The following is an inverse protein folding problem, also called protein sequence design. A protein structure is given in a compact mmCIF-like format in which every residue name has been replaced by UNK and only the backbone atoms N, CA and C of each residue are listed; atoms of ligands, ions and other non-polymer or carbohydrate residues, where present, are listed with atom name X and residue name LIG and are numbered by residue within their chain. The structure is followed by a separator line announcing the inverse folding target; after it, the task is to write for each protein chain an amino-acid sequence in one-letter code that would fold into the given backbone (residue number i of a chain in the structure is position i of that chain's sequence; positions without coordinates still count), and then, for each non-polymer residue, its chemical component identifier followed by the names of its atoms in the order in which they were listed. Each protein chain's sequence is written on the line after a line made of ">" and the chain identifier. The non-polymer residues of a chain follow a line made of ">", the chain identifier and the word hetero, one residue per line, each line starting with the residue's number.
data_IF_306908359497
#
_entry.id   IF_306908359497
#
_cell.length_a   1.000
_cell.length_b   1.000
_cell.length_c   1.000
_cell.angle_alpha   90.00
_cell.angle_beta   90.00
_cell.angle_gamma   90.00
#
_symmetry.space_group_name_H-M   'P 1'
#
loop_
_entity.id
_entity.type
_entity.pdbx_description
1 polymer ?
#
# COMPACT_ATOMS: atom_id res chain seq x y z
N UNK A 1 -18.81 3.65 -30.94
CA UNK A 1 -17.37 3.99 -29.58
C UNK A 1 -16.06 2.76 -29.89
N UNK A 2 -15.29 3.45 -30.01
CA UNK A 2 -13.75 2.13 -30.09
C UNK A 2 -13.63 1.95 -28.54
N UNK A 3 -13.72 0.48 -28.75
CA UNK A 3 -13.10 -0.02 -27.46
C UNK A 3 -11.61 0.60 -27.11
N UNK A 4 -11.20 0.77 -25.93
CA UNK A 4 -9.76 0.85 -25.20
C UNK A 4 -8.79 -0.19 -25.47
N UNK A 5 -7.87 -0.01 -26.34
CA UNK A 5 -7.13 -1.47 -26.25
C UNK A 5 -5.81 -0.90 -26.19
N UNK A 6 -4.79 -2.07 -25.53
CA UNK A 6 -3.53 -1.67 -25.03
C UNK A 6 -3.09 -2.01 -23.65
N UNK A 7 -2.27 -2.14 -23.77
CA UNK A 7 -1.84 -2.59 -21.84
C UNK A 7 -2.57 -1.53 -21.20
N UNK A 8 -3.66 -2.77 -20.32
CA UNK A 8 -4.26 -1.75 -19.42
C UNK A 8 -3.99 -1.74 -17.59
N UNK A 9 -3.14 -2.48 -17.29
CA UNK A 9 -2.32 -2.63 -16.35
C UNK A 9 -1.24 -3.12 -16.23
N UNK A 10 -0.01 -3.23 -15.20
CA UNK A 10 0.91 -3.70 -15.16
C UNK A 10 0.95 -4.28 -13.94
N UNK A 11 0.76 -5.53 -14.11
CA UNK A 11 0.17 -6.25 -12.97
C UNK A 11 1.62 -7.29 -12.33
N UNK A 12 1.92 -7.74 -11.33
CA UNK A 12 3.16 -8.27 -10.73
C UNK A 12 2.64 -8.81 -9.31
N UNK A 13 3.61 -10.11 -9.10
CA UNK A 13 3.75 -10.97 -7.75
C UNK A 13 4.62 -10.63 -7.30
N UNK A 14 5.28 -10.66 -6.07
CA UNK A 14 6.28 -10.27 -5.22
C UNK A 14 6.23 -11.21 -4.35
N UNK A 15 7.56 -11.91 -4.38
CA UNK A 15 8.36 -12.71 -3.42
C UNK A 15 9.73 -12.12 -2.40
N UNK A 16 9.13 -12.23 -1.03
CA UNK A 16 9.50 -11.60 -0.06
C UNK A 16 10.32 -12.22 0.98
N UNK A 17 11.46 -11.86 2.00
CA UNK A 17 11.44 -12.86 2.30
C UNK A 17 12.27 -11.93 4.21
N UNK A 18 12.32 -12.23 5.20
CA UNK A 18 12.91 -11.57 6.26
C UNK A 18 13.08 -12.48 7.83
N UNK A 19 13.33 -11.98 8.14
CA UNK A 19 12.85 -12.19 10.06
C UNK A 19 12.51 -11.45 11.18
N UNK A 20 11.66 -12.30 11.78
CA UNK A 20 10.88 -11.46 12.82
C UNK A 20 9.79 -10.91 12.73
N UNK A 21 8.96 -10.34 13.07
CA UNK A 21 7.70 -9.18 12.91
C UNK A 21 7.88 -7.82 12.31
N UNK A 22 8.28 -7.32 11.66
CA UNK A 22 8.52 -5.73 11.15
C UNK A 22 7.03 -5.06 10.99
N UNK A 23 5.59 -5.85 11.32
CA UNK A 23 4.40 -5.02 11.44
C UNK A 23 3.74 -4.96 12.32
N UNK A 24 3.35 -4.77 13.49
CA UNK A 24 2.94 -4.66 14.70
C UNK A 24 1.29 -4.29 14.70
N UNK A 25 0.28 -5.23 14.89
CA UNK A 25 -1.02 -4.27 15.87
C UNK A 25 -1.20 -4.01 17.01
N UNK A 26 -0.37 -4.57 17.59
CA UNK A 26 -0.24 -3.92 19.17
C UNK A 26 -0.76 -4.51 20.34
N UNK A 27 -0.85 -4.40 21.49
CA UNK A 27 -1.21 -5.09 22.94
C UNK A 27 -2.49 -5.53 22.47
N UNK A 28 -3.01 -7.12 23.07
CA UNK A 28 -4.22 -7.66 22.75
C UNK A 28 -4.89 -8.48 24.34
N UNK A 29 -5.73 -7.98 24.65
CA UNK A 29 -6.43 -8.69 25.31
C UNK A 29 -6.63 -10.17 25.40
N UNK A 30 -5.72 -11.12 26.17
CA UNK A 30 -5.61 -12.81 26.35
C UNK A 30 -5.97 -13.40 27.66
N UNK A 31 -6.28 -14.47 27.56
CA UNK A 31 -6.25 -15.32 28.53
C UNK A 31 -4.56 -15.76 28.35
N UNK A 32 -4.26 -16.11 29.98
CA UNK A 32 -2.80 -16.99 30.22
C UNK A 32 -2.87 -17.46 31.24
N UNK A 33 -2.63 -18.55 31.99
CA UNK A 33 -2.24 -19.36 33.01
C UNK A 33 -1.12 -18.95 33.60
N UNK A 34 -1.45 -18.11 35.33
CA UNK A 34 -0.53 -17.49 36.10
C UNK A 34 -1.01 -17.95 37.16
N UNK A 35 -0.06 -18.88 37.74
CA UNK A 35 0.00 -19.58 39.20
C UNK A 35 -1.04 -20.60 39.16
N UNK A 36 -1.44 -21.29 37.96
CA UNK A 36 -2.71 -22.57 37.89
C UNK A 36 -3.95 -21.61 37.67
N UNK A 37 -3.90 -20.48 37.41
CA UNK A 37 -5.25 -20.02 37.29
C UNK A 37 -5.47 -18.63 35.96
N UNK A 38 -6.12 -18.97 35.07
CA UNK A 38 -6.67 -17.94 34.04
C UNK A 38 -6.66 -17.01 34.26
N UNK A 39 -6.19 -15.87 34.13
CA UNK A 39 -5.46 -14.50 34.07
C UNK A 39 -5.87 -13.65 32.64
N UNK A 40 -6.60 -12.58 33.04
CA UNK A 40 -6.83 -11.82 31.50
C UNK A 40 -5.60 -10.82 31.55
N UNK A 41 -5.05 -11.20 30.43
CA UNK A 41 -3.59 -10.25 30.26
C UNK A 41 -3.99 -9.29 29.45
N UNK A 42 -3.09 -7.85 29.17
CA UNK A 42 -3.02 -7.03 28.52
C UNK A 42 -2.18 -6.33 27.82
N UNK A 43 -0.98 -7.11 28.12
CA UNK A 43 0.52 -6.68 27.61
C UNK A 43 0.85 -7.41 26.91
N UNK A 44 0.43 -8.58 26.29
CA UNK A 44 0.37 -9.14 24.93
C UNK A 44 0.51 -8.77 23.72
N UNK A 45 1.85 -8.48 23.21
CA UNK A 45 1.56 -8.07 21.69
C UNK A 45 1.48 -8.75 20.57
N UNK A 46 0.42 -8.18 20.07
CA UNK A 46 0.12 -9.28 18.57
C UNK A 46 0.20 -8.87 17.22
N UNK A 47 1.31 -9.40 16.40
CA UNK A 47 1.41 -9.15 15.43
C UNK A 47 0.23 -8.77 14.40
N UNK A 48 0.04 -8.40 12.88
CA UNK A 48 -1.08 -8.42 12.18
C UNK A 48 -0.95 -9.53 11.77
N UNK A 49 -1.98 -10.63 12.01
CA UNK A 49 -2.86 -11.67 11.20
C UNK A 49 -4.21 -11.93 10.94
N UNK A 50 -4.42 -12.26 9.68
CA UNK A 50 -5.19 -12.08 8.84
C UNK A 50 -6.51 -12.68 9.37
N UNK A 51 -7.27 -12.10 9.70
CA UNK A 51 -8.92 -12.34 9.55
C UNK A 51 -8.87 -12.62 11.41
N UNK A 52 -8.19 -12.25 12.36
CA UNK A 52 -7.81 -12.95 13.52
C UNK A 52 -8.58 -11.81 14.79
N UNK A 53 -8.98 -12.52 15.52
CA UNK A 53 -10.41 -12.20 16.79
C UNK A 53 -9.75 -12.90 17.99
N UNK A 54 -9.38 -12.27 18.95
CA UNK A 54 -9.20 -12.79 20.53
C UNK A 54 -10.38 -13.30 21.49
N UNK A 55 -11.35 -13.50 20.22
CA UNK A 55 -12.94 -13.82 21.17
C UNK A 55 -12.94 -15.72 20.52
N UNK A 56 -13.55 -16.09 21.44
CA UNK A 56 -13.69 -17.07 21.05
C UNK A 56 -15.06 -17.86 21.51
N UNK A 57 -16.04 -18.83 20.77
CA UNK A 57 -17.19 -19.53 21.69
C UNK A 57 -16.84 -20.85 23.17
N UNK A 58 -16.99 -20.90 23.92
CA UNK A 58 -16.77 -21.58 24.65
C UNK A 58 -18.52 -22.49 25.32
N UNK A 59 -18.12 -23.18 25.90
CA UNK A 59 -19.58 -23.76 26.52
C UNK A 59 -19.01 -24.16 28.27
N UNK A 60 -20.22 -23.86 28.51
CA UNK A 60 -20.31 -24.02 30.30
C UNK A 60 -20.89 -25.85 30.31
N UNK A 61 -20.92 -26.37 31.58
CA UNK A 61 -21.45 -27.74 32.05
C UNK A 61 -22.52 -27.85 31.58
N UNK A 62 -23.82 -26.92 31.29
CA UNK A 62 -24.75 -26.63 30.83
C UNK A 62 -24.89 -27.35 29.34
N UNK A 63 -23.62 -27.19 28.59
CA UNK A 63 -23.63 -26.93 26.62
C UNK A 63 -24.27 -25.26 26.61
N UNK A 64 -24.42 -24.43 27.64
CA UNK A 64 -24.86 -23.19 26.81
C UNK A 64 -23.61 -22.71 26.17
N UNK A 65 -23.46 -21.71 24.93
CA UNK A 65 -22.55 -20.82 24.52
C UNK A 65 -22.40 -19.50 25.34
N UNK A 66 -21.12 -18.82 25.41
CA UNK A 66 -20.53 -17.89 25.75
C UNK A 66 -19.68 -17.40 25.07
N UNK A 67 -18.86 -16.08 24.70
CA UNK A 67 -17.97 -15.51 24.77
C UNK A 67 -17.08 -15.27 25.52
N UNK A 68 -15.60 -15.58 25.05
CA UNK A 68 -14.70 -15.70 25.77
C UNK A 68 -13.32 -15.10 25.00
N UNK A 69 -12.17 -14.64 25.89
CA UNK A 69 -11.03 -14.31 25.33
C UNK A 69 -9.92 -15.88 24.72
N UNK A 70 -9.54 -15.67 23.90
CA UNK A 70 -8.29 -16.66 23.48
C UNK A 70 -7.08 -16.77 24.53
N UNK A 71 -6.45 -17.83 24.71
CA UNK A 71 -5.19 -17.85 25.13
C UNK A 71 -4.22 -17.41 24.56
N UNK A 72 -3.28 -16.94 25.18
CA UNK A 72 -1.85 -16.40 23.83
C UNK A 72 -1.30 -17.40 23.10
N UNK A 73 -1.91 -18.50 23.71
CA UNK A 73 -1.05 -19.55 22.34
C UNK A 73 -1.99 -20.34 21.24
N UNK A 74 -3.31 -19.36 21.84
CA UNK A 74 -4.55 -20.03 20.89
C UNK A 74 -4.48 -19.15 19.54
N UNK A 75 -3.07 -19.63 18.84
CA UNK A 75 -3.29 -18.96 17.35
C UNK A 75 -2.79 -20.02 16.53
N UNK A 76 -3.98 -20.35 15.55
CA UNK A 76 -3.95 -20.68 13.72
C UNK A 76 -3.11 -19.88 12.88
N UNK A 77 -2.13 -20.34 12.85
CA UNK A 77 -1.77 -19.36 11.54
C UNK A 77 -1.57 -19.90 10.32
N UNK A 78 -2.46 -21.29 10.18
CA UNK A 78 -3.19 -21.56 8.65
C UNK A 78 -4.35 -20.80 8.05
N UNK A 79 -4.88 -20.89 9.56
CA UNK A 79 -6.45 -19.92 9.46
C UNK A 79 -6.03 -18.52 9.49
N UNK A 80 -5.41 -18.04 10.10
CA UNK A 80 -4.68 -16.47 10.17
C UNK A 80 -3.48 -16.16 10.44
N UNK A 81 -3.12 -16.23 9.27
CA UNK A 81 -1.37 -15.97 9.04
C UNK A 81 -0.88 -14.73 8.92
N UNK A 82 0.04 -14.62 9.34
CA UNK A 82 0.96 -12.96 9.69
C UNK A 82 0.87 -12.80 8.52
N UNK A 83 0.54 -11.57 8.57
CA UNK A 83 1.12 -10.28 6.97
C UNK A 83 1.72 -8.79 7.69
N UNK A 84 2.64 -8.46 6.83
CA UNK A 84 2.58 -6.47 6.50
C UNK A 84 1.67 -5.97 5.56
N UNK A 85 1.14 -4.90 6.47
CA UNK A 85 0.14 -4.52 5.92
C UNK A 85 0.20 -3.56 4.58
N UNK A 86 -0.56 -3.54 3.29
CA UNK A 86 -0.14 -2.33 2.66
C UNK A 86 0.37 -1.03 2.45
N UNK A 87 -0.04 -0.43 3.97
CA UNK A 87 0.32 0.70 4.82
C UNK A 87 1.54 0.92 5.25
N UNK A 88 1.54 -0.48 5.48
CA UNK A 88 2.97 -0.58 5.92
C UNK A 88 4.38 -0.45 5.03
N UNK A 89 3.64 -1.03 4.04
CA UNK A 89 4.66 -1.61 2.19
C UNK A 89 4.65 0.00 1.94
N UNK A 90 3.46 0.63 1.30
CA UNK A 90 3.44 1.77 0.96
C UNK A 90 4.61 3.03 2.10
N UNK A 91 4.26 2.73 3.33
CA UNK A 91 5.22 3.92 3.65
C UNK A 91 6.81 3.79 3.89
N UNK A 92 7.50 2.48 3.14
CA UNK A 92 8.62 1.91 3.32
C UNK A 92 8.87 2.61 1.67
N UNK A 93 8.00 1.63 0.88
CA UNK A 93 8.39 2.32 -0.68
C UNK A 93 8.61 3.95 -0.95
N UNK A 94 7.81 4.98 0.04
CA UNK A 94 7.96 5.82 -0.10
C UNK A 94 8.39 6.69 1.00
N UNK A 95 9.15 5.97 1.40
CA UNK A 95 10.06 6.77 2.68
C UNK A 95 11.00 8.03 2.52
N UNK A 96 11.85 8.08 1.71
CA UNK A 96 12.18 9.29 1.37
C UNK A 96 11.38 10.84 0.94
N UNK A 97 10.41 9.99 0.37
CA UNK A 97 9.63 11.23 0.34
C UNK A 97 8.47 11.37 0.88
N UNK A 98 8.54 11.49 2.30
CA UNK A 98 7.51 11.43 3.28
C UNK A 98 7.83 12.66 3.33
N UNK A 99 6.09 13.52 2.79
CA UNK A 99 5.52 14.94 3.03
C UNK A 99 4.81 14.98 4.15
N UNK A 100 5.26 15.83 4.71
CA UNK A 100 4.49 16.24 6.25
C UNK A 100 3.17 17.39 5.59
N UNK A 101 2.08 16.50 5.65
CA UNK A 101 0.62 16.74 5.43
C UNK A 101 -0.04 17.94 6.18
N UNK A 102 1.01 18.00 7.23
CA UNK A 102 0.13 19.32 8.00
C UNK A 102 0.96 20.48 8.05
N UNK A 103 2.11 20.84 6.85
CA UNK A 103 2.81 21.83 6.82
C UNK A 103 1.67 22.88 6.35
N UNK A 104 1.27 24.19 7.06
CA UNK A 104 0.90 25.26 7.02
C UNK A 104 1.12 25.54 5.05
N UNK A 105 2.07 25.43 4.47
CA UNK A 105 2.45 26.12 2.93
C UNK A 105 2.26 24.41 1.90
N UNK A 106 1.92 23.16 2.49
CA UNK A 106 1.50 22.71 1.70
C UNK A 106 0.59 22.75 0.23
N UNK A 107 -0.31 23.46 1.12
CA UNK A 107 -1.42 23.71 -0.32
C UNK A 107 -0.99 25.16 -1.14
N UNK A 108 0.50 25.82 -1.28
CA UNK A 108 0.60 26.65 -1.94
C UNK A 108 2.06 25.71 -2.55
N UNK A 109 2.54 25.12 -2.19
CA UNK A 109 3.33 24.41 -2.96
C UNK A 109 3.02 22.56 -3.45
N UNK A 110 1.76 22.65 -4.08
CA UNK A 110 1.14 21.53 -4.64
C UNK A 110 1.80 20.84 -5.89
N UNK A 111 2.42 22.27 -6.42
CA UNK A 111 3.21 21.74 -7.73
C UNK A 111 4.44 21.17 -7.55
N UNK A 112 5.75 21.23 -6.46
CA UNK A 112 6.34 19.98 -6.21
C UNK A 112 6.00 18.97 -5.52
N UNK A 113 4.93 19.29 -4.93
CA UNK A 113 3.95 17.43 -4.31
C UNK A 113 3.82 16.70 -5.71
N UNK A 114 3.33 17.31 -6.79
CA UNK A 114 2.43 16.65 -7.68
C UNK A 114 3.94 16.67 -8.66
N UNK A 115 5.55 16.87 -8.65
CA UNK A 115 6.50 16.76 -9.15
C UNK A 115 7.70 16.21 -8.27
N UNK A 116 6.58 14.78 -7.52
CA UNK A 116 7.39 13.84 -6.81
C UNK A 116 6.89 12.64 -7.27
N UNK A 117 7.72 11.46 -6.69
CA UNK A 117 7.55 10.24 -6.93
C UNK A 117 5.83 9.86 -5.71
N UNK A 118 6.03 10.59 -4.88
CA UNK A 118 4.87 10.55 -4.01
C UNK A 118 3.76 11.33 -5.17
N UNK A 119 3.38 12.67 -5.55
CA UNK A 119 2.63 13.12 -6.35
C UNK A 119 1.93 12.14 -7.66
N UNK A 120 3.16 11.68 -8.34
CA UNK A 120 2.89 10.59 -9.51
C UNK A 120 2.50 9.32 -9.16
N UNK A 121 2.76 8.87 -8.34
CA UNK A 121 2.75 7.25 -8.01
C UNK A 121 1.90 7.06 -6.46
N UNK A 122 2.30 7.67 -5.59
CA UNK A 122 1.51 7.09 -4.13
C UNK A 122 0.32 7.71 -3.98
N UNK A 123 -0.12 8.94 -5.08
CA UNK A 123 -1.31 9.69 -4.26
C UNK A 123 -1.14 10.28 -3.22
N UNK A 124 -1.91 11.17 -3.32
CA UNK A 124 -2.04 12.58 -1.95
C UNK A 124 -3.44 12.73 -1.75
N UNK A 125 -3.74 13.31 -0.41
CA UNK A 125 -5.36 14.38 -0.63
C UNK A 125 -4.41 15.46 0.13
N UNK A 126 -4.89 16.59 0.15
CA UNK A 126 -4.31 18.01 1.02
C UNK A 126 -5.76 18.24 1.72
N UNK A 127 -5.35 17.78 2.85
CA UNK A 127 -6.57 18.00 4.00
C UNK A 127 -7.82 19.87 3.40
N UNK A 128 -6.83 20.76 3.23
CA UNK A 128 -7.35 21.77 3.09
C UNK A 128 -8.34 22.20 2.40
N UNK A 129 -7.83 21.77 1.34
CA UNK A 129 -9.04 22.17 -0.54
C UNK A 129 -9.59 20.59 -0.87
N UNK A 130 -9.48 19.77 -0.13
CA UNK A 130 -9.55 18.23 -0.58
C UNK A 130 -9.02 17.86 -1.80
N UNK A 131 -8.11 18.77 -2.76
CA UNK A 131 -7.17 18.27 -3.45
C UNK A 131 -6.72 17.18 -3.49
N UNK A 132 -6.73 16.12 -4.27
CA UNK A 132 -6.41 14.56 -4.34
C UNK A 132 -5.79 13.96 -5.55
N UNK A 133 -5.26 13.38 -5.24
CA UNK A 133 -4.81 12.26 -6.19
C UNK A 133 -4.63 10.62 -6.07
N UNK A 134 -5.39 10.18 -6.99
CA UNK A 134 -5.48 8.65 -6.38
C UNK A 134 -4.32 7.88 -7.05
N UNK A 135 -3.59 6.79 -5.96
CA UNK A 135 -2.64 6.32 -6.45
C UNK A 135 -2.89 5.21 -7.68
N UNK A 136 -2.05 5.25 -8.55
CA UNK A 136 -2.04 4.05 -9.44
C UNK A 136 -1.13 3.08 -9.28
N UNK A 137 -0.84 2.66 -7.82
CA UNK A 137 -0.74 1.53 -7.35
C UNK A 137 -1.47 0.79 -6.65
N UNK A 138 -1.80 -0.03 -7.13
CA UNK A 138 -2.46 -1.60 -5.89
C UNK A 138 -1.48 -2.59 -5.59
N UNK A 139 -1.59 -2.24 -4.50
CA UNK A 139 -0.99 -3.53 -3.81
C UNK A 139 -2.12 -4.54 -2.00
N UNK A 140 -1.75 -5.97 -2.45
CA UNK A 140 -2.08 -6.34 -1.65
C UNK A 140 -1.14 -6.49 -0.25
N UNK A 141 -1.84 -6.73 0.54
CA UNK A 141 -0.63 -7.62 2.19
C UNK A 141 0.03 -8.30 1.76
N UNK A 142 1.57 -8.42 2.07
CA UNK A 142 2.02 -9.67 1.84
C UNK A 142 1.91 -10.56 2.94
N UNK A 143 1.50 -11.79 2.84
CA UNK A 143 0.91 -12.77 3.26
C UNK A 143 2.07 -13.37 3.37
N UNK A 144 2.33 -14.47 4.65
CA UNK A 144 3.14 -15.25 5.49
C UNK A 144 3.37 -16.18 4.76
N UNK A 145 3.68 -17.44 4.20
CA UNK A 145 3.76 -18.64 4.34
C UNK A 145 4.24 -19.95 5.44
N UNK A 146 5.17 -18.97 5.88
CA UNK A 146 6.23 -19.95 6.43
C UNK A 146 5.58 -20.67 7.97
N UNK A 147 4.86 -19.37 8.46
CA UNK A 147 3.90 -19.78 9.61
C UNK A 147 5.22 -20.31 10.65
N UNK A 148 5.73 -19.68 10.73
CA UNK A 148 6.88 -20.00 12.11
C UNK A 148 6.70 -19.16 13.17
N UNK A 149 5.72 -18.76 13.88
CA UNK A 149 5.16 -17.66 14.90
C UNK A 149 5.10 -19.37 15.96
N UNK A 150 5.54 -18.40 17.01
CA UNK A 150 5.29 -18.61 18.32
C UNK A 150 5.08 -17.53 19.31
N UNK A 151 4.70 -18.29 20.67
CA UNK A 151 4.43 -17.33 21.97
C UNK A 151 5.94 -17.18 22.51
N UNK A 152 6.24 -15.85 22.72
CA UNK A 152 7.24 -16.05 23.78
C UNK A 152 7.07 -14.60 24.87
N UNK A 153 7.65 -15.03 26.17
CA UNK A 153 8.00 -14.77 27.00
C UNK A 153 8.83 -13.82 27.06
N UNK A 154 8.94 -12.30 27.72
CA UNK A 154 9.66 -11.58 28.16
C UNK A 154 10.02 -10.73 29.00
N UNK A 155 11.18 -10.59 29.80
CA UNK A 155 11.40 -9.55 30.46
C UNK A 155 12.18 -8.76 30.52
N UNK A 156 11.73 -7.46 31.22
CA UNK A 156 12.66 -6.67 32.01
C UNK A 156 14.30 -7.44 32.73
N UNK A 157 15.23 -7.34 32.73
CA UNK A 157 16.90 -7.07 33.24
C UNK A 157 16.81 -6.20 35.13
N UNK A 158 17.07 -6.41 35.63
CA UNK A 158 16.73 -5.17 37.11
C UNK A 158 15.73 -5.44 37.78
N UNK A 159 15.33 -4.47 38.84
CA UNK A 159 14.30 -4.49 39.89
C UNK A 159 12.88 -5.17 39.19
N UNK A 160 12.68 -6.04 39.97
CA UNK A 160 10.87 -6.33 39.85
C UNK A 160 9.96 -5.97 40.88
N UNK A 161 10.38 -4.40 41.13
CA UNK A 161 9.17 -4.36 42.28
C UNK A 161 8.70 -2.94 41.56
N UNK A 162 7.27 -2.89 42.02
CA UNK A 162 6.15 -2.37 42.03
C UNK A 162 6.46 -0.99 41.58
N UNK A 163 6.49 -0.53 41.02
CA UNK A 163 6.19 1.33 41.02
C UNK A 163 5.41 1.98 41.28
N UNK A 164 4.93 2.99 42.34
CA UNK A 164 3.56 3.54 42.45
C UNK A 164 3.33 4.14 40.94
N UNK A 165 2.01 3.75 40.56
CA UNK A 165 1.62 4.83 39.21
C UNK A 165 0.86 5.67 40.42
N UNK A 166 0.41 6.99 39.42
CA UNK A 166 -0.67 7.75 39.95
C UNK A 166 -1.49 7.66 40.29
N UNK A 167 -2.07 6.25 40.12
CA UNK A 167 -3.41 5.62 40.74
C UNK A 167 -3.76 4.68 41.78
N UNK A 168 -2.44 4.72 42.46
CA UNK A 168 -2.24 3.67 43.75
C UNK A 168 -2.36 2.05 43.41
N UNK A 169 -2.06 2.02 42.10
CA UNK A 169 -2.39 0.19 42.23
C UNK A 169 -0.94 -0.28 41.60
N UNK A 170 -0.51 -0.62 42.02
CA UNK A 170 1.22 -1.81 42.18
C UNK A 170 0.72 -2.83 41.01
N UNK A 171 1.34 -2.67 39.30
CA UNK A 171 1.64 -3.89 38.81
C UNK A 171 2.77 -4.18 38.29
N UNK A 172 3.30 -4.84 38.76
CA UNK A 172 5.04 -5.01 38.16
C UNK A 172 4.87 -5.17 36.58
N UNK A 173 5.26 -4.79 35.81
CA UNK A 173 5.39 -4.88 34.30
C UNK A 173 6.66 -5.41 33.94
N UNK A 174 7.42 -6.03 34.86
CA UNK A 174 8.83 -6.40 34.31
C UNK A 174 8.76 -7.35 33.57
N UNK A 175 7.65 -8.21 33.22
CA UNK A 175 7.62 -9.39 32.43
C UNK A 175 6.41 -9.09 31.59
N UNK A 176 6.00 -9.53 30.14
CA UNK A 176 5.64 -9.04 29.07
C UNK A 176 5.74 -10.30 27.95
N UNK A 177 4.45 -10.57 27.21
CA UNK A 177 4.81 -11.09 26.13
C UNK A 177 4.34 -10.80 24.69
N UNK A 178 4.63 -11.81 23.69
CA UNK A 178 4.49 -11.46 22.41
C UNK A 178 4.18 -12.69 22.11
N UNK A 179 3.60 -12.23 20.05
CA UNK A 179 3.65 -13.65 19.41
C UNK A 179 4.03 -13.34 18.83
N UNK A 180 5.83 -13.95 18.36
CA UNK A 180 7.13 -13.81 17.36
C UNK A 180 6.78 -15.10 16.14
N UNK A 181 8.12 -14.55 15.39
CA UNK A 181 7.95 -15.00 14.53
C UNK A 181 10.02 -15.22 14.13
N UNK A 182 10.06 -15.97 13.72
CA UNK A 182 11.84 -16.40 13.02
C UNK A 182 12.08 -16.11 11.52
N UNK A 183 12.67 -17.11 10.38
CA UNK A 183 12.22 -16.58 9.35
C UNK A 183 10.69 -16.54 8.82
N UNK A 184 10.85 -15.51 7.66
CA UNK A 184 9.66 -15.44 6.93
C UNK A 184 9.09 -15.51 5.66
N UNK A 185 8.94 -15.91 4.98
CA UNK A 185 8.37 -15.93 3.43
C UNK A 185 6.98 -15.52 3.16
N UNK A 186 7.05 -13.98 2.06
CA UNK A 186 5.91 -13.57 2.23
C UNK A 186 5.45 -13.76 0.69
N UNK A 187 4.13 -14.22 0.07
CA UNK A 187 3.72 -13.70 -1.33
C UNK A 187 2.85 -12.21 -1.34
N UNK A 188 3.01 -11.26 -2.06
CA UNK A 188 1.96 -10.39 -2.23
C UNK A 188 1.87 -9.99 -3.81
N UNK A 189 0.88 -9.50 -4.56
CA UNK A 189 0.43 -9.32 -5.60
C UNK A 189 -0.29 -7.70 -5.92
N UNK A 190 0.16 -7.04 -7.20
CA UNK A 190 -0.07 -5.40 -6.99
C UNK A 190 -0.02 -5.36 -8.39
N UNK A 191 -0.91 -4.37 -9.03
CA UNK A 191 -1.04 -3.69 -10.14
C UNK A 191 -0.70 -2.58 -10.49
N UNK A 192 -0.15 -1.52 -11.33
CA UNK A 192 -0.35 -0.50 -11.40
C UNK A 192 -1.39 -0.32 -12.90
N UNK A 193 -1.88 0.45 -12.49
CA UNK A 193 -3.51 0.67 -12.96
C UNK A 193 -2.75 2.31 -14.45
N UNK A 194 -3.14 1.79 -15.46
CA UNK A 194 -2.61 3.04 -16.51
C UNK A 194 -3.12 4.11 -16.64
N UNK A 195 -4.96 4.15 -16.75
CA UNK A 195 -5.92 4.95 -16.35
C UNK A 195 -5.35 5.91 -15.49
N UNK A 196 -5.56 5.33 -14.58
CA UNK A 196 -5.01 6.59 -12.77
C UNK A 196 -3.41 7.25 -13.18
N UNK A 197 -2.16 6.33 -13.99
CA UNK A 197 -1.30 6.89 -14.18
C UNK A 197 -0.90 8.00 -14.76
N UNK A 198 -1.45 7.99 -16.39
CA UNK A 198 -1.27 8.18 -17.57
C UNK A 198 -2.36 9.85 -17.29
N UNK A 199 -3.39 9.93 -16.71
CA UNK A 199 -4.37 10.76 -16.26
C UNK A 199 -4.03 12.11 -14.85
N UNK A 200 -4.19 13.04 -15.15
CA UNK A 200 -3.88 14.32 -14.06
C UNK A 200 -5.12 15.20 -13.89
N UNK A 201 -6.26 14.60 -13.17
CA UNK A 201 -7.22 15.78 -13.34
C UNK A 201 -7.07 17.14 -12.94
N UNK A 202 -6.94 18.36 -13.56
CA UNK A 202 -6.73 19.83 -13.02
C UNK A 202 -8.48 20.66 -13.04
N UNK A 203 -9.59 19.78 -13.02
CA UNK A 203 -11.02 20.25 -12.66
C UNK A 203 -11.30 19.56 -11.69
N UNK A 204 -12.25 20.16 -10.77
CA UNK A 204 -13.12 19.61 -9.75
C UNK A 204 -14.62 18.65 -10.18
N UNK A 205 -14.88 19.19 -11.61
CA UNK A 205 -15.78 18.42 -12.29
C UNK A 205 -16.65 16.93 -11.93
N UNK A 206 -15.79 16.12 -11.59
CA UNK A 206 -15.81 14.70 -11.38
C UNK A 206 -14.88 14.72 -9.84
N UNK A 207 -14.99 15.57 -9.13
CA UNK A 207 -14.73 15.09 -7.93
C UNK A 207 -12.53 14.82 -7.57
N UNK A 208 -12.36 15.49 -8.68
CA UNK A 208 -11.03 14.40 -8.89
C UNK A 208 -9.80 15.23 -8.71
N UNK A 209 -9.81 16.78 -8.55
CA UNK A 209 -9.23 17.90 -8.76
C UNK A 209 -7.58 17.45 -8.05
N UNK A 210 -6.73 17.68 -9.17
CA UNK A 210 -5.27 16.69 -8.42
C UNK A 210 -4.96 18.18 -8.10
N UNK A 211 -4.97 19.65 -8.25
CA UNK A 211 -4.22 20.86 -8.14
C UNK A 211 -5.63 21.60 -8.64
N UNK A 212 -5.72 22.74 -8.15
CA UNK A 212 -6.50 24.01 -8.71
C UNK A 212 -5.57 24.56 -9.55
N UNK A 213 -6.15 25.06 -10.22
CA UNK A 213 -5.44 25.95 -11.53
C UNK A 213 -6.33 27.41 -11.49
N UNK A 214 -5.78 28.33 -12.08
CA UNK A 214 -6.82 29.47 -12.74
C UNK A 214 -6.74 29.83 -14.00
N UNK A 215 -5.45 29.84 -15.10
CA UNK A 215 -5.59 29.93 -16.07
C UNK A 215 -5.27 28.56 -16.85
N UNK A 216 -5.34 28.68 -18.16
CA UNK A 216 -4.37 27.78 -18.96
C UNK A 216 -2.72 28.08 -19.44
N UNK A 217 -2.96 28.91 -19.08
CA UNK A 217 -0.89 29.00 -18.97
C UNK A 217 -0.50 28.65 -17.66
N UNK A 218 -1.09 28.50 -16.24
CA UNK A 218 -0.21 27.60 -15.17
C UNK A 218 -0.68 26.14 -15.71
N UNK A 219 -1.55 25.41 -16.29
CA UNK A 219 -1.74 24.52 -17.07
C UNK A 219 -0.43 24.03 -17.62
N UNK A 220 -0.44 24.65 -18.69
CA UNK A 220 0.65 24.64 -19.29
C UNK A 220 1.92 24.58 -18.66
N UNK A 221 2.31 25.37 -17.91
CA UNK A 221 3.37 25.28 -17.27
C UNK A 221 3.76 24.13 -16.03
N UNK A 222 2.77 23.90 -15.38
CA UNK A 222 2.12 22.78 -14.40
C UNK A 222 2.87 21.56 -15.54
N UNK A 223 2.58 21.07 -16.95
CA UNK A 223 2.37 20.20 -17.37
C UNK A 223 4.34 20.36 -17.88
N UNK A 224 4.63 21.22 -18.39
CA UNK A 224 6.29 21.33 -18.94
C UNK A 224 7.02 21.21 -17.51
N UNK A 225 6.90 21.01 -16.17
CA UNK A 225 7.06 20.58 -14.74
C UNK A 225 7.13 19.73 -14.47
N UNK A 226 5.96 18.67 -14.84
CA UNK A 226 6.16 17.55 -15.16
C UNK A 226 6.83 16.96 -15.72
N UNK A 227 6.80 17.16 -16.96
CA UNK A 227 7.77 16.37 -18.01
C UNK A 227 9.07 16.56 -17.87
N UNK A 228 9.32 17.83 -16.86
CA UNK A 228 11.23 17.54 -16.64
C UNK A 228 11.36 16.89 -15.45
N UNK A 229 10.56 17.03 -14.70
CA UNK A 229 10.69 16.06 -13.32
C UNK A 229 10.93 14.61 -14.09
N UNK A 230 10.05 14.23 -14.73
CA UNK A 230 9.92 12.74 -15.22
C UNK A 230 11.46 12.55 -16.32
N UNK A 231 11.69 13.74 -16.85
CA UNK A 231 13.10 13.38 -17.61
C UNK A 231 14.44 13.13 -16.98
N UNK A 232 13.95 13.37 -15.33
CA UNK A 232 15.44 13.11 -13.95
C UNK A 232 15.07 12.33 -13.42
N UNK A 233 14.32 11.17 -13.90
CA UNK A 233 14.33 9.92 -13.52
C UNK A 233 14.82 9.10 -14.19
N UNK A 234 15.83 7.63 -13.52
CA UNK A 234 16.88 6.63 -13.93
C UNK A 234 16.43 6.02 -15.22
N UNK A 235 14.81 5.84 -15.24
CA UNK A 235 14.39 5.16 -16.53
C UNK A 235 14.21 5.85 -17.96
N UNK A 236 14.37 7.16 -17.70
CA UNK A 236 13.72 8.42 -18.32
C UNK A 236 14.66 7.95 -19.74
N UNK A 237 13.50 7.57 -21.07
CA UNK A 237 14.05 7.62 -22.35
C UNK A 237 13.09 7.56 -23.28
N UNK A 238 13.83 8.27 -24.37
CA UNK A 238 12.15 8.55 -25.40
C UNK A 238 12.15 10.19 -25.36
N UNK A 239 11.05 10.35 -25.78
CA UNK A 239 10.13 11.47 -26.18
C UNK A 239 9.49 11.35 -24.82
N UNK A 240 9.67 12.08 -23.74
CA UNK A 240 8.46 11.86 -22.43
C UNK A 240 7.73 13.41 -22.86
N UNK A 241 6.88 13.41 -22.48
CA UNK A 241 5.95 14.09 -22.69
C UNK A 241 4.39 14.16 -21.51
N UNK A 242 3.99 15.62 -21.47
CA UNK A 242 3.37 15.80 -20.71
C UNK A 242 2.23 16.84 -21.02
N UNK A 243 0.98 16.64 -21.77
CA UNK A 243 0.29 17.77 -22.49
C UNK A 243 -0.89 18.05 -21.83
N UNK A 244 -1.14 19.49 -21.66
CA UNK A 244 -2.04 20.24 -20.95
C UNK A 244 -3.32 20.04 -22.24
N UNK A 245 -4.71 19.69 -21.51
CA UNK A 245 -5.84 20.12 -22.78
C UNK A 245 -7.05 20.84 -21.45
N UNK A 246 -7.55 21.92 -22.31
CA UNK A 246 -8.56 22.04 -21.55
C UNK A 246 -9.72 21.19 -21.51
N UNK A 247 -10.13 20.49 -22.27
CA UNK A 247 -11.03 19.41 -22.63
C UNK A 247 -10.69 18.01 -22.81
N UNK A 248 -9.76 16.80 -21.86
CA UNK A 248 -9.94 15.53 -22.18
C UNK A 248 -11.24 14.82 -21.44
N UNK A 249 -11.50 14.38 -22.72
CA UNK A 249 -12.84 13.01 -22.86
C UNK A 249 -12.08 11.52 -22.53
N UNK A 250 -13.01 11.02 -21.53
CA UNK A 250 -12.84 9.59 -21.60
C UNK A 250 -13.17 8.89 -22.68
N UNK A 251 -12.31 8.11 -23.27
CA UNK A 251 -13.12 7.03 -24.59
C UNK A 251 -14.11 5.75 -23.97
N UNK A 252 -15.14 5.76 -24.65
CA UNK A 252 -15.81 4.88 -24.39
C UNK A 252 -16.53 5.39 -23.61
N UNK A 253 -17.18 6.60 -22.87
CA UNK A 253 -18.17 7.38 -21.88
C UNK A 253 -19.17 7.51 -23.81
N UNK A 254 -20.66 7.70 -22.99
CA UNK A 254 -21.58 7.90 -23.36
C UNK A 254 -21.69 9.44 -23.69
N UNK A 255 -21.56 10.48 -22.70
CA UNK A 255 -21.73 11.66 -22.62
C UNK A 255 -20.00 12.09 -23.08
N UNK A 256 -19.85 12.97 -24.25
CA UNK A 256 -18.50 13.57 -24.52
C UNK A 256 -17.85 14.62 -23.13
N UNK A 257 -18.23 14.80 -22.16
CA UNK A 257 -18.14 15.19 -21.35
C UNK A 257 -17.06 15.41 -20.90
N UNK A 258 -15.81 15.94 -20.99
CA UNK A 258 -14.30 16.11 -20.61
C UNK A 258 -14.36 16.98 -19.35
N UNK A 259 -13.09 16.81 -19.33
CA UNK A 259 -12.56 17.84 -18.21
C UNK A 259 -10.84 18.18 -18.66
N UNK A 260 -10.53 19.51 -17.61
CA UNK A 260 -8.87 20.39 -17.48
C UNK A 260 -8.21 19.13 -17.00
N UNK A 261 -7.03 18.70 -17.75
CA UNK A 261 -6.22 18.12 -16.95
C UNK A 261 -4.59 17.74 -18.44
N UNK A 262 -3.99 16.71 -17.67
CA UNK A 262 -2.84 16.52 -18.49
C UNK A 262 -2.35 15.28 -18.64
N UNK A 263 -2.25 14.67 -20.07
CA UNK A 263 -2.08 13.19 -20.22
C UNK A 263 -0.43 13.06 -20.39
N UNK A 264 -0.46 12.08 -19.87
CA UNK A 264 1.35 11.43 -20.11
C UNK A 264 1.29 10.76 -21.04
N UNK A 265 2.40 10.69 -22.22
CA UNK A 265 2.31 10.08 -23.44
C UNK A 265 3.09 8.63 -22.77
N UNK A 266 3.14 7.62 -23.96
CA UNK A 266 3.67 6.41 -23.38
C UNK A 266 5.11 6.36 -23.04
N UNK A 267 6.28 7.29 -22.94
CA UNK A 267 7.86 6.96 -22.80
C UNK A 267 7.47 7.51 -21.90
N UNK A 268 6.73 8.63 -20.77
CA UNK A 268 6.16 9.29 -19.60
C UNK A 268 5.64 8.04 -18.33
N UNK A 269 4.77 7.61 -18.92
CA UNK A 269 3.71 6.41 -18.25
C UNK A 269 5.03 4.92 -18.21
N UNK A 270 5.93 4.62 -19.14
CA UNK A 270 6.85 3.52 -18.91
C UNK A 270 8.21 4.16 -18.14
N UNK A 271 8.36 5.16 -18.32
CA UNK A 271 9.82 5.49 -17.33
C UNK A 271 8.67 5.80 -15.78
N UNK A 272 8.09 5.88 -15.70
CA UNK A 272 7.12 5.81 -13.88
C UNK A 272 6.74 4.34 -13.80
N UNK A 273 6.55 3.86 -14.49
CA UNK A 273 5.81 2.48 -14.30
C UNK A 273 7.40 1.33 -13.82
N UNK A 274 8.57 1.37 -14.56
CA UNK A 274 9.72 0.99 -14.44
C UNK A 274 10.15 1.67 -12.92
N UNK A 275 10.04 3.03 -13.10
CA UNK A 275 10.26 3.37 -11.48
C UNK A 275 9.67 3.05 -10.55
N UNK A 276 8.88 2.80 -10.39
CA UNK A 276 7.81 2.05 -9.70
C UNK A 276 8.19 0.39 -9.09
N UNK A 277 8.36 -0.18 -10.73
CA UNK A 277 8.84 -2.14 -10.13
C UNK A 277 10.37 -1.94 -9.74
N UNK A 278 10.72 -0.76 -10.01
CA UNK A 278 12.29 -0.83 -9.23
C UNK A 278 12.29 -0.53 -7.59
N UNK A 279 11.03 0.09 -7.57
CA UNK A 279 11.39 0.68 -5.98
C UNK A 279 10.86 -0.58 -5.15
N UNK A 280 9.89 -1.40 -5.94
CA UNK A 280 9.67 -2.89 -5.41
C UNK A 280 10.64 -3.77 -5.16
N UNK A 281 11.53 -3.96 -6.04
CA UNK A 281 12.64 -4.96 -6.74
C UNK A 281 13.60 -4.15 -5.38
N UNK A 282 13.80 -3.08 -5.13
CA UNK A 282 14.57 -3.04 -4.48
C UNK A 282 13.81 -2.44 -2.65
N UNK A 283 12.47 -2.48 -2.83
CA UNK A 283 12.51 -2.44 -1.20
C UNK A 283 13.03 -3.61 -0.32
N UNK A 284 13.69 -3.04 0.76
CA UNK A 284 14.14 -3.36 2.04
C UNK A 284 14.00 -2.68 3.34
N UNK A 285 13.40 -3.31 4.17
CA UNK A 285 13.99 -2.35 5.13
C UNK A 285 13.87 -3.26 6.84
N UNK A 286 14.41 -2.26 7.57
CA UNK A 286 14.26 -3.14 9.24
C UNK A 286 13.16 -1.96 9.97
N UNK A 287 12.67 -2.64 10.82
CA UNK A 287 11.69 -1.99 12.16
C UNK A 287 11.01 -3.36 12.75
N UNK A 288 10.95 -2.06 14.04
CA UNK A 288 10.50 -3.53 15.63
C UNK A 288 12.00 -4.99 15.80
N UNK A 289 12.83 -4.54 15.17
CA UNK A 289 13.97 -5.66 15.10
C UNK A 289 13.65 -6.62 14.31
N UNK A 290 12.95 -6.45 13.37
CA UNK A 290 12.96 -8.01 12.47
C UNK A 290 13.16 -6.76 11.03
N UNK A 291 13.46 -7.40 10.26
CA UNK A 291 13.61 -6.89 8.56
C UNK A 291 12.61 -7.89 7.79
N UNK A 292 12.74 -7.46 6.36
CA UNK A 292 12.15 -7.77 5.26
C UNK A 292 12.75 -7.22 4.20
N UNK A 293 13.13 -7.91 2.80
CA UNK A 293 13.80 -7.70 1.39
C UNK A 293 12.83 -8.28 0.78
N UNK A 294 12.34 -7.79 -0.15
CA UNK A 294 12.00 -8.35 -2.14
C UNK A 294 13.18 -9.15 -2.34
N UNK A 295 13.07 -10.38 -2.77
CA UNK A 295 13.73 -11.14 -3.12
C UNK A 295 13.77 -10.96 -5.00
N UNK A 296 12.19 -11.36 -5.32
CA UNK A 296 12.32 -11.21 -6.82
C UNK A 296 10.92 -10.76 -6.79
N UNK A 297 10.77 -10.00 -8.17
CA UNK A 297 9.18 -9.78 -8.59
C UNK A 297 9.03 -10.04 -10.03
N UNK A 298 7.67 -11.66 -10.20
CA UNK A 298 7.30 -11.92 -11.68
C UNK A 298 6.26 -10.66 -12.44
N UNK A 299 6.47 -9.70 -13.27
CA UNK A 299 5.76 -8.97 -14.22
C UNK A 299 4.71 -9.38 -14.86
N UNK A 300 4.21 -8.58 -15.35
CA UNK A 300 3.06 -8.95 -16.31
C UNK A 300 1.99 -7.57 -16.71
N UNK A 301 2.83 -7.01 -18.35
CA UNK A 301 1.39 -6.20 -18.83
C UNK A 301 0.33 -7.09 -19.27
N UNK A 302 -0.47 -6.37 -18.45
CA UNK A 302 -1.54 -7.03 -18.82
C UNK A 302 -2.23 -6.13 -19.35
N UNK A 303 -3.14 -6.56 -20.95
CA UNK A 303 -3.97 -6.34 -21.83
C UNK A 303 -5.18 -6.66 -21.58
N UNK A 304 -6.01 -7.61 -20.60
CA UNK A 304 -7.17 -8.09 -20.45
C UNK A 304 -8.20 -7.17 -21.45
N UNK A 305 -9.00 -8.51 -21.96
CA UNK A 305 -10.25 -8.04 -22.63
C UNK A 305 -11.47 -8.06 -21.64
N UNK A 306 -11.75 -8.63 -21.14
CA UNK A 306 -12.97 -8.70 -19.61
C UNK A 306 -11.99 -8.40 -17.83
N UNK A 307 -13.22 -7.73 -17.46
CA UNK A 307 -12.16 -7.23 -15.74
C UNK A 307 -12.02 -8.31 -14.63
N UNK A 308 -12.81 -9.71 -15.44
CA UNK A 308 -12.22 -10.74 -14.76
C UNK A 308 -11.00 -11.14 -14.93
N UNK A 309 -10.34 -10.51 -15.62
CA UNK A 309 -8.78 -11.09 -16.29
C UNK A 309 -7.50 -10.47 -15.75
N UNK A 310 -8.23 -9.22 -15.13
CA UNK A 310 -7.15 -8.20 -13.98
C UNK A 310 -6.53 -9.62 -13.07
N UNK A 311 -5.10 -9.12 -12.66
CA UNK A 311 -4.07 -9.77 -12.05
C UNK A 311 -4.56 -11.18 -12.42
N UNK A 312 -4.35 -11.27 -14.04
CA UNK A 312 -4.44 -13.52 -14.76
C UNK A 312 -2.95 -13.76 -14.20
N UNK A 313 -1.93 -13.01 -13.74
CA UNK A 313 -0.53 -13.55 -12.80
C UNK A 313 -1.02 -13.93 -11.62
N UNK A 314 -2.18 -14.08 -11.32
CA UNK A 314 -2.46 -14.80 -9.80
C UNK A 314 -3.40 -16.16 -9.83
N UNK A 315 -3.58 -16.13 -11.69
CA UNK A 315 -4.92 -17.53 -11.78
C UNK A 315 -3.72 -18.46 -12.76
N UNK A 316 -3.25 -17.36 -13.68
CA UNK A 316 -2.35 -18.45 -14.72
C UNK A 316 -0.82 -18.00 -15.58
N UNK A 317 -0.52 -18.36 -14.48
CA UNK A 317 0.94 -18.25 -15.12
C UNK A 317 1.38 -18.02 -16.36
N UNK A 318 1.05 -19.23 -17.19
CA UNK A 318 1.14 -19.05 -18.54
C UNK A 318 0.98 -18.00 -19.53
N UNK A 319 -0.30 -17.40 -18.87
CA UNK A 319 -0.77 -16.56 -19.75
C UNK A 319 -0.12 -15.39 -19.77
N UNK A 320 1.19 -14.62 -18.98
CA UNK A 320 2.13 -13.49 -18.57
C UNK A 320 2.41 -13.10 -19.51
N UNK A 321 2.90 -11.83 -19.88
CA UNK A 321 3.74 -11.16 -20.41
C UNK A 321 4.55 -10.24 -20.01
N UNK A 322 5.69 -10.99 -19.44
CA UNK A 322 6.98 -10.84 -18.69
C UNK A 322 7.92 -9.55 -19.43
N UNK A 323 7.23 -9.48 -20.85
CA UNK A 323 8.51 -7.94 -21.44
C UNK A 323 6.94 -7.14 -21.87
N UNK A 324 7.13 -5.99 -21.80
CA UNK A 324 6.35 -5.39 -22.44
C UNK A 324 6.11 -5.46 -23.99
N UNK A 325 5.19 -5.70 -24.82
CA UNK A 325 4.68 -6.43 -26.41
C UNK A 325 4.07 -5.66 -27.10
N UNK A 326 3.56 -4.48 -26.56
CA UNK A 326 2.74 -3.31 -26.74
C UNK A 326 2.56 -2.05 -26.50
N UNK A 327 1.72 -0.97 -26.89
CA UNK A 327 1.71 0.01 -26.33
C UNK A 327 0.61 0.11 -24.98
N UNK A 328 0.67 1.01 -24.03
CA UNK A 328 -0.18 1.28 -23.25
C UNK A 328 -1.35 1.83 -23.67
N UNK A 329 -2.27 1.41 -22.90
CA UNK A 329 -3.82 1.85 -23.28
C UNK A 329 -4.23 3.06 -23.14
N UNK A 330 -4.36 3.71 -24.03
CA UNK A 330 -5.02 5.28 -24.07
C UNK A 330 -6.46 5.37 -23.79
N UNK A 331 -6.77 6.41 -22.86
CA UNK A 331 -7.92 6.34 -21.64
C UNK A 331 -8.66 7.67 -22.06
N UNK A 332 -8.37 8.59 -22.53
CA UNK A 332 -8.25 9.80 -23.23
C UNK A 332 -7.80 10.69 -24.25
N UNK A 333 -8.25 11.39 -24.51
CA UNK A 333 -8.38 11.97 -26.20
C UNK A 333 -9.02 13.68 -25.80
N UNK A 334 -8.52 14.16 -26.58
CA UNK A 334 -8.94 15.67 -26.77
C UNK A 334 -10.57 15.99 -26.99
N UNK A 335 -11.09 16.06 -25.91
CA UNK A 335 -12.25 16.78 -27.31
C UNK A 335 -12.59 17.82 -27.63
N UNK A 336 -13.42 18.00 -29.19
CA UNK A 336 -13.79 19.17 -29.39
C UNK A 336 -13.99 20.58 -28.64
#
# INVERSE_FOLDING_TARGET
>A
MQKVTGIKSVDFKIKACGHGVVNWNGSTELKTLIDGSWKTVTNHNMPKLRGYTNKKLASNDKGEKFETLKEATEVDFDETPLYISQNCIRYHLFKDDVINWQHPKIHENVDKILCSMTGLLRGYVIPRNENKRTSPLLLTDFLELGKKGNFEQLGRAGSKEKQETKSGKDKSNSLFSKTTFGDTEYIAYGSINIEQLQFIALSNDFGQEAIQITTDKEGIALAEKIENYIKTLDFAHGDIKATYHNNFVRKGTIFAEGQKGILLNEDAINTLVKQMLNMIENLGFSQAKGYVYVESVEVDYNNFEQPKDMFRIRKDISKISPQKSGEYAIYYQQGE
#
